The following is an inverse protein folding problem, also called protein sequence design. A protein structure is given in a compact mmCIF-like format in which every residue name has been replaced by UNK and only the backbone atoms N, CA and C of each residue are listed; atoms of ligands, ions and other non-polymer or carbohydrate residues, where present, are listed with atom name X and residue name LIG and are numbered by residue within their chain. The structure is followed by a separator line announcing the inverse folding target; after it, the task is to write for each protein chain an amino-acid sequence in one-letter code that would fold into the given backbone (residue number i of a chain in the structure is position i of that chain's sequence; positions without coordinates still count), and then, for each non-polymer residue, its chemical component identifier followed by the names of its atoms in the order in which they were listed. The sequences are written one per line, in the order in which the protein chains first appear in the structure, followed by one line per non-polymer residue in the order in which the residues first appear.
data_IF_959935473638
#
_entry.id   IF_959935473638
#
_cell.length_a   1.000
_cell.length_b   1.000
_cell.length_c   1.000
_cell.angle_alpha   90.00
_cell.angle_beta   90.00
_cell.angle_gamma   90.00
#
_symmetry.space_group_name_H-M   'P 1'
#
loop_
_entity.id
_entity.type
_entity.pdbx_description
1 polymer ?
#
# COMPACT_ATOMS: atom_id res chain seq x y z
N UNK A 1 47.98 -15.06 31.22
CA UNK A 1 46.78 -14.39 30.94
C UNK A 1 45.64 -15.22 29.77
N UNK A 2 44.75 -15.98 29.21
CA UNK A 2 44.41 -15.87 27.79
C UNK A 2 42.32 -14.94 28.33
N UNK A 3 42.73 -14.37 27.49
CA UNK A 3 41.12 -13.63 26.76
C UNK A 3 39.97 -13.86 27.09
N UNK A 4 38.74 -13.95 27.79
CA UNK A 4 37.81 -14.51 27.96
C UNK A 4 36.77 -13.46 26.92
N UNK A 5 36.70 -13.60 25.82
CA UNK A 5 35.97 -12.84 24.81
C UNK A 5 34.63 -13.52 25.01
N UNK A 6 33.41 -12.97 26.28
CA UNK A 6 32.50 -13.71 27.05
C UNK A 6 31.64 -13.23 25.63
N UNK A 7 30.76 -14.18 25.15
CA UNK A 7 29.85 -14.63 24.66
C UNK A 7 28.80 -13.86 24.45
N UNK A 8 28.64 -12.81 23.46
CA UNK A 8 27.08 -12.03 24.07
C UNK A 8 26.10 -12.96 23.13
N UNK A 9 24.88 -12.49 24.01
CA UNK A 9 23.64 -13.37 23.65
C UNK A 9 23.23 -12.74 22.75
N UNK A 10 23.39 -13.73 21.47
CA UNK A 10 22.68 -13.19 20.07
C UNK A 10 21.11 -13.06 20.23
N UNK A 11 20.59 -11.57 20.57
CA UNK A 11 19.61 -11.05 20.70
C UNK A 11 18.61 -11.64 18.98
N UNK A 12 17.84 -12.89 19.24
CA UNK A 12 17.02 -13.33 18.02
C UNK A 12 15.82 -12.41 17.89
N UNK A 13 16.58 -11.36 16.70
CA UNK A 13 15.42 -10.72 15.81
C UNK A 13 14.29 -11.27 15.26
N UNK A 14 13.58 -11.63 16.40
CA UNK A 14 12.16 -12.09 16.42
C UNK A 14 11.32 -11.75 14.61
N UNK A 15 11.96 -12.03 13.94
CA UNK A 15 10.84 -11.67 12.79
C UNK A 15 9.26 -11.74 13.22
N UNK A 16 9.02 -10.63 12.58
CA UNK A 16 7.40 -10.49 13.10
C UNK A 16 7.13 -10.84 11.94
N UNK A 17 6.42 -12.70 11.91
CA UNK A 17 5.15 -13.08 11.11
C UNK A 17 4.28 -13.06 9.98
N UNK A 18 4.15 -11.21 10.89
CA UNK A 18 2.32 -11.11 10.36
C UNK A 18 2.30 -10.04 9.32
N UNK A 19 3.63 -9.83 8.60
CA UNK A 19 3.93 -8.69 7.87
C UNK A 19 2.80 -8.97 6.26
N UNK A 20 1.86 -8.28 5.63
CA UNK A 20 0.99 -8.45 4.72
C UNK A 20 2.17 -9.37 3.46
N UNK A 21 1.15 -10.00 2.76
CA UNK A 21 2.01 -10.92 1.68
C UNK A 21 0.57 -11.43 0.62
N UNK A 22 1.38 -11.31 -0.59
CA UNK A 22 0.97 -10.70 -2.05
C UNK A 22 -0.72 -12.15 -2.06
N UNK A 23 -0.40 -13.49 -1.23
CA UNK A 23 -1.48 -14.42 -1.08
C UNK A 23 -2.54 -14.23 -0.39
N UNK A 24 -3.06 -13.32 0.52
CA UNK A 24 -3.93 -12.53 1.27
C UNK A 24 -5.07 -12.07 0.72
N UNK A 25 -6.52 -12.61 1.06
CA UNK A 25 -7.80 -11.81 0.28
C UNK A 25 -7.68 -10.24 0.44
N UNK A 26 -8.73 -9.79 -0.10
CA UNK A 26 -8.95 -8.32 -0.47
C UNK A 26 -9.32 -8.06 1.06
N UNK A 27 -10.02 -9.06 1.61
CA UNK A 27 -10.98 -9.06 2.85
C UNK A 27 -10.03 -8.28 3.76
N UNK A 28 -8.78 -9.58 3.85
CA UNK A 28 -7.68 -9.59 5.10
C UNK A 28 -6.55 -8.38 4.79
N UNK A 29 -6.33 -7.91 3.31
CA UNK A 29 -5.43 -6.79 3.45
C UNK A 29 -6.50 -5.58 3.77
N UNK A 30 -7.66 -5.45 3.62
CA UNK A 30 -8.12 -4.14 3.72
C UNK A 30 -8.55 -4.08 5.36
N UNK A 31 -8.56 -5.20 5.47
CA UNK A 31 -8.80 -5.27 7.82
C UNK A 31 -6.89 -4.67 8.37
N UNK A 32 -6.43 -5.24 7.69
CA UNK A 32 -4.97 -5.19 8.02
C UNK A 32 -4.46 -3.37 7.96
N UNK A 33 -5.12 -3.08 6.28
CA UNK A 33 -5.05 -1.45 6.38
C UNK A 33 -5.91 -0.63 7.25
N UNK A 34 -6.73 -0.90 7.81
CA UNK A 34 -7.73 -0.42 8.64
C UNK A 34 -7.66 -0.25 9.96
N UNK A 35 -6.61 -1.25 10.71
CA UNK A 35 -6.05 -1.65 11.78
C UNK A 35 -5.76 -0.55 12.52
N UNK A 36 -6.52 0.55 13.40
CA UNK A 36 -5.93 1.66 14.29
C UNK A 36 -4.55 0.85 15.47
N UNK A 37 -3.97 1.42 15.56
CA UNK A 37 -3.15 1.25 17.03
C UNK A 37 -3.80 0.84 18.26
N UNK A 38 -4.30 0.36 18.40
CA UNK A 38 -5.05 0.59 20.29
C UNK A 38 -3.40 1.11 21.16
N UNK A 39 -3.80 2.05 22.01
CA UNK A 39 -2.88 2.82 22.80
C UNK A 39 -2.36 1.89 23.98
N UNK A 40 -0.91 2.68 23.82
CA UNK A 40 0.09 2.19 24.58
C UNK A 40 1.01 1.12 24.31
N UNK A 41 0.92 1.20 22.69
CA UNK A 41 2.25 0.75 21.46
C UNK A 41 3.61 1.67 21.52
N UNK A 42 4.94 0.92 21.90
CA UNK A 42 6.05 1.50 21.85
C UNK A 42 6.16 2.26 20.60
N UNK A 43 7.43 3.13 20.16
CA UNK A 43 7.82 3.77 19.14
C UNK A 43 7.83 2.98 17.79
N UNK A 44 8.60 2.02 17.96
CA UNK A 44 8.97 0.41 17.11
C UNK A 44 8.13 0.11 16.80
N UNK A 45 7.11 -0.22 17.78
CA UNK A 45 5.49 -1.01 17.31
C UNK A 45 4.93 -0.09 16.71
N UNK A 46 4.84 1.01 16.72
CA UNK A 46 4.05 2.33 15.73
C UNK A 46 4.69 2.15 14.52
N UNK A 47 5.90 2.39 14.35
CA UNK A 47 6.75 2.25 13.25
C UNK A 47 6.69 0.94 12.34
N UNK A 48 6.66 -0.17 12.78
CA UNK A 48 6.07 -1.44 12.46
C UNK A 48 5.01 -1.37 11.68
N UNK A 49 4.19 -0.89 12.84
CA UNK A 49 2.73 -0.63 11.89
C UNK A 49 1.74 0.45 11.02
N UNK A 50 2.59 1.20 11.21
CA UNK A 50 2.76 2.04 9.75
C UNK A 50 3.31 1.54 8.64
N UNK A 51 4.38 0.60 8.70
CA UNK A 51 4.98 0.08 7.33
C UNK A 51 4.18 -0.87 7.44
N UNK A 52 3.17 -1.52 8.20
CA UNK A 52 2.76 -2.95 7.49
C UNK A 52 1.22 -2.71 6.89
N UNK A 53 0.55 -1.11 7.49
CA UNK A 53 -0.53 -0.85 7.06
C UNK A 53 0.18 -0.52 5.45
N UNK A 54 0.70 0.58 5.17
CA UNK A 54 0.72 1.02 4.10
C UNK A 54 1.56 -0.36 2.95
N UNK A 55 2.21 -1.50 3.52
CA UNK A 55 2.35 -2.55 2.60
C UNK A 55 0.85 -3.20 2.66
N UNK A 56 -0.13 -3.33 3.54
CA UNK A 56 -1.22 -3.88 3.19
C UNK A 56 -2.14 -2.84 1.91
N UNK A 57 -2.00 -1.97 1.80
CA UNK A 57 -2.99 -0.52 1.13
C UNK A 57 -2.33 -0.94 -0.61
N UNK A 58 -0.79 -0.79 -0.33
CA UNK A 58 -0.29 -1.44 -1.43
C UNK A 58 -0.81 -2.52 -1.86
N UNK A 59 -0.38 -3.53 -1.42
CA UNK A 59 -1.12 -5.07 -2.03
C UNK A 59 -2.67 -4.89 -1.60
N UNK A 60 -3.27 -4.29 -1.86
CA UNK A 60 -4.70 -4.06 -1.48
C UNK A 60 -5.13 -4.07 -2.60
N UNK A 61 -4.75 -2.44 -3.03
CA UNK A 61 -4.96 -1.60 -4.39
C UNK A 61 -4.27 -2.66 -5.95
N UNK A 62 -3.26 -3.41 -6.13
CA UNK A 62 -2.84 -4.12 -7.01
C UNK A 62 -3.81 -5.80 -6.87
N UNK A 63 -4.08 -5.80 -5.63
CA UNK A 63 -5.06 -7.00 -6.20
C UNK A 63 -6.11 -6.58 -6.58
N UNK A 64 -7.18 -5.65 -6.05
CA UNK A 64 -8.21 -5.11 -6.39
C UNK A 64 -8.38 -4.76 -7.71
N UNK A 65 -7.27 -3.84 -8.28
CA UNK A 65 -7.23 -3.93 -9.83
C UNK A 65 -6.55 -4.89 -10.84
N UNK A 66 -6.62 -5.79 -10.58
CA UNK A 66 -6.55 -7.62 -11.10
C UNK A 66 -5.41 -7.47 -12.17
N UNK A 67 -4.43 -6.05 -12.13
CA UNK A 67 -3.70 -6.32 -13.62
C UNK A 67 -3.72 -5.05 -14.04
N UNK A 68 -5.21 -4.81 -14.24
CA UNK A 68 -5.86 -3.31 -15.45
C UNK A 68 -5.71 -2.17 -14.33
N UNK A 69 -5.12 -1.22 -15.12
CA UNK A 69 -5.34 0.46 -14.82
C UNK A 69 -6.72 0.57 -14.39
N UNK A 70 -6.97 1.04 -13.13
CA UNK A 70 -8.23 1.53 -12.60
C UNK A 70 -8.66 2.63 -13.49
N UNK A 71 -8.01 3.74 -13.78
CA UNK A 71 -8.09 4.75 -14.52
C UNK A 71 -8.47 4.90 -16.26
N UNK A 72 -7.99 3.49 -16.38
CA UNK A 72 -8.05 3.74 -18.48
C UNK A 72 -8.70 2.36 -18.56
N UNK A 73 -8.76 1.02 -17.59
CA UNK A 73 -9.19 -0.14 -17.95
C UNK A 73 -8.31 -0.37 -19.03
N UNK A 74 -6.87 -0.17 -19.36
CA UNK A 74 -5.85 -1.10 -20.00
C UNK A 74 -4.99 -2.06 -18.98
N UNK A 75 -4.61 -3.34 -19.48
CA UNK A 75 -3.95 -4.26 -18.83
C UNK A 75 -2.24 -3.55 -18.66
N UNK A 76 -1.76 -3.79 -17.31
CA UNK A 76 -0.21 -3.44 -17.43
C UNK A 76 0.61 -3.44 -18.29
N UNK A 77 1.42 -2.62 -18.52
CA UNK A 77 2.17 -2.64 -20.04
C UNK A 77 3.20 -3.73 -19.81
N UNK A 78 3.44 -4.06 -18.39
CA UNK A 78 4.36 -5.36 -18.91
C UNK A 78 3.90 -6.41 -17.36
N UNK A 79 4.93 -7.50 -17.06
CA UNK A 79 4.86 -7.93 -15.84
C UNK A 79 6.20 -8.36 -15.33
N UNK A 80 6.29 -8.05 -13.82
CA UNK A 80 7.54 -8.24 -12.92
C UNK A 80 7.16 -9.82 -12.62
N UNK A 81 8.47 -10.01 -11.55
CA UNK A 81 8.64 -11.20 -10.96
C UNK A 81 7.47 -11.30 -9.53
N UNK A 82 7.16 -10.14 -9.22
CA UNK A 82 6.03 -9.96 -8.40
C UNK A 82 4.53 -10.06 -9.37
N UNK A 83 4.31 -9.59 -10.61
CA UNK A 83 3.16 -9.70 -11.45
C UNK A 83 2.87 -8.67 -11.77
N UNK A 84 1.84 -8.29 -12.78
CA UNK A 84 1.49 -6.67 -13.37
C UNK A 84 2.17 -5.58 -12.54
N UNK A 85 2.82 -4.49 -13.47
CA UNK A 85 3.19 -3.85 -13.33
C UNK A 85 2.21 -2.60 -12.96
N UNK A 86 1.86 -2.37 -11.59
CA UNK A 86 1.18 -1.24 -11.68
C UNK A 86 1.57 -0.07 -10.51
N UNK A 87 1.24 1.06 -10.50
CA UNK A 87 2.02 2.12 -9.55
C UNK A 87 1.00 2.59 -8.43
N UNK A 88 0.65 2.71 -7.57
CA UNK A 88 -0.43 2.60 -6.45
C UNK A 88 -0.32 4.63 -6.41
N UNK A 89 -1.11 5.39 -6.44
CA UNK A 89 -1.79 6.49 -6.46
C UNK A 89 -2.20 7.24 -5.24
N UNK A 90 -2.10 7.90 -4.61
CA UNK A 90 -2.75 8.31 -3.18
C UNK A 90 -3.43 9.57 -4.07
N UNK A 91 -4.29 9.96 -3.99
CA UNK A 91 -5.35 10.63 -4.46
C UNK A 91 -5.40 12.20 -3.69
N UNK A 92 -5.41 11.93 -2.61
CA UNK A 92 -5.16 12.71 -1.75
C UNK A 92 -3.60 12.70 -0.65
N UNK A 93 -2.48 13.43 -1.01
CA UNK A 93 -1.34 13.45 -0.77
C UNK A 93 -1.31 13.52 0.92
N UNK A 94 -0.09 12.06 0.89
CA UNK A 94 -0.05 12.32 2.33
C UNK A 94 0.74 13.21 3.05
N UNK A 95 1.70 14.14 2.61
CA UNK A 95 2.25 15.12 2.42
C UNK A 95 1.31 16.12 2.85
N UNK A 96 0.22 16.69 2.72
CA UNK A 96 -1.24 17.57 2.60
C UNK A 96 -1.78 16.57 3.70
N UNK A 97 -1.68 15.79 4.54
CA UNK A 97 -2.66 15.56 5.49
C UNK A 97 -3.54 14.64 4.88
N UNK A 98 -3.59 13.93 3.71
CA UNK A 98 -4.15 12.70 3.05
C UNK A 98 -4.37 11.48 3.87
N UNK A 99 -5.17 10.99 3.98
CA UNK A 99 -5.29 9.52 4.81
C UNK A 99 -4.87 7.97 4.04
N UNK A 100 -3.78 7.44 4.79
CA UNK A 100 -3.32 6.09 4.58
C UNK A 100 -4.29 5.08 4.39
N UNK A 101 -5.08 5.20 3.49
CA UNK A 101 -6.43 4.26 3.40
C UNK A 101 -6.84 3.54 2.28
N UNK A 102 -7.36 2.33 1.78
CA UNK A 102 -7.87 1.39 0.49
C UNK A 102 -8.49 2.54 -0.12
N UNK A 103 -9.50 3.71 0.28
CA UNK A 103 -9.89 4.58 -0.47
C UNK A 103 -9.41 5.73 -1.02
N UNK A 104 -8.61 6.13 -0.46
CA UNK A 104 -7.46 7.07 -1.39
C UNK A 104 -6.36 6.40 -1.51
N UNK A 105 -6.80 5.59 -2.47
CA UNK A 105 -5.11 4.63 -3.09
C UNK A 105 -6.26 4.11 -4.44
N UNK A 106 -5.13 4.26 -5.70
CA UNK A 106 -5.51 4.10 -7.02
C UNK A 106 -4.56 3.41 -7.48
N UNK A 107 -5.07 2.19 -8.20
CA UNK A 107 -3.66 1.38 -8.94
C UNK A 107 -3.64 2.06 -10.41
N UNK A 108 -2.16 2.46 -11.01
CA UNK A 108 -2.41 3.13 -12.50
C UNK A 108 -1.43 2.38 -13.05
N UNK A 109 -1.69 2.71 -14.16
CA UNK A 109 0.01 2.32 -14.99
C UNK A 109 0.52 3.45 -15.22
N UNK A 110 1.74 3.21 -15.33
CA UNK A 110 2.91 4.75 -15.61
C UNK A 110 2.86 5.91 -16.11
N UNK A 111 1.71 5.47 -17.25
CA UNK A 111 1.09 6.99 -18.03
C UNK A 111 0.11 7.71 -16.91
N UNK A 112 -0.71 6.69 -16.94
CA UNK A 112 -1.85 7.57 -15.88
C UNK A 112 -1.33 7.97 -14.76
N UNK A 113 -0.75 7.75 -13.85
CA UNK A 113 0.22 7.88 -12.66
C UNK A 113 1.27 9.10 -13.06
N UNK A 114 1.80 9.19 -14.79
CA UNK A 114 2.22 10.32 -15.02
C UNK A 114 1.93 11.57 -14.80
N UNK A 115 0.50 11.23 -15.46
CA UNK A 115 -0.72 12.19 -16.07
C UNK A 115 -1.47 12.93 -14.28
N UNK A 116 -1.64 11.95 -13.70
CA UNK A 116 -1.89 11.87 -12.51
C UNK A 116 -0.90 13.41 -11.30
N UNK A 117 0.07 13.28 -11.72
CA UNK A 117 1.41 14.21 -10.71
C UNK A 117 1.28 15.52 -12.42
N UNK A 118 1.89 15.64 -13.29
CA UNK A 118 2.50 16.39 -13.80
C UNK A 118 1.82 16.53 -15.07
N UNK A 119 0.41 16.46 -15.61
CA UNK A 119 -0.34 16.99 -16.87
C UNK A 119 -1.26 18.09 -16.40
N UNK A 120 -1.29 19.28 -17.48
CA UNK A 120 -1.90 20.30 -17.45
C UNK A 120 -3.55 19.88 -16.53
N UNK A 121 -4.12 18.91 -16.71
CA UNK A 121 -5.63 19.10 -16.21
C UNK A 121 -5.03 17.46 -14.98
N UNK A 122 -4.11 17.49 -14.50
CA UNK A 122 -3.82 17.06 -13.28
C UNK A 122 -5.14 16.66 -12.35
N UNK A 123 -5.38 17.88 -11.78
CA UNK A 123 -6.37 18.43 -10.47
C UNK A 123 -7.75 17.83 -11.12
N UNK A 124 -7.96 18.12 -12.27
CA UNK A 124 -9.40 17.18 -13.00
C UNK A 124 -8.97 16.32 -13.23
N UNK A 125 -8.37 15.14 -13.54
CA UNK A 125 -7.90 14.11 -13.49
C UNK A 125 -8.00 12.99 -12.04
N UNK A 126 -7.02 13.92 -11.41
CA UNK A 126 -7.77 13.76 -10.00
C UNK A 126 -9.17 13.11 -9.45
N UNK A 127 -9.48 14.76 -9.63
CA UNK A 127 -10.85 14.49 -9.30
C UNK A 127 -11.54 13.25 -10.33
N UNK A 128 -11.84 12.72 -10.94
CA UNK A 128 -12.22 11.53 -11.43
C UNK A 128 -11.78 10.64 -11.00
N UNK A 129 -10.84 10.44 -10.42
CA UNK A 129 -9.85 8.97 -9.74
C UNK A 129 -10.46 8.88 -8.37
N UNK A 130 -11.14 9.97 -7.90
CA UNK A 130 -11.94 9.91 -6.60
C UNK A 130 -13.17 9.19 -6.78
N UNK A 131 -13.50 9.35 -7.83
CA UNK A 131 -15.25 8.72 -8.45
C UNK A 131 -15.41 7.61 -8.82
N UNK A 132 -13.79 7.18 -9.61
CA UNK A 132 -13.55 5.46 -9.60
C UNK A 132 -13.49 4.93 -8.41
N UNK A 133 -12.90 5.36 -7.66
CA UNK A 133 -12.12 4.88 -6.71
C UNK A 133 -13.39 4.31 -5.70
N UNK A 134 -14.09 5.14 -5.57
CA UNK A 134 -15.84 5.30 -4.92
C UNK A 134 -16.58 3.88 -5.19
N UNK A 135 -16.71 4.09 -6.75
CA UNK A 135 -17.44 3.21 -7.39
C UNK A 135 -16.99 1.81 -7.44
N UNK A 136 -15.28 1.99 -7.52
CA UNK A 136 -14.56 -0.24 -7.20
C UNK A 136 -14.91 -0.10 -5.76
N UNK A 137 -15.17 0.46 -5.02
CA UNK A 137 -15.24 0.15 -3.76
C UNK A 137 -16.59 -0.27 -3.12
N UNK A 138 -17.49 0.63 -3.54
CA UNK A 138 -19.00 0.30 -3.66
C UNK A 138 -18.86 -1.20 -3.63
N UNK A 139 -18.68 -1.66 -4.95
CA UNK A 139 -19.00 -3.04 -5.63
C UNK A 139 -18.12 -3.98 -4.76
N UNK A 140 -17.19 -3.96 -4.16
CA UNK A 140 -16.82 -4.89 -3.65
C UNK A 140 -17.29 -5.14 -2.19
N UNK A 141 -17.88 -4.21 -1.91
CA UNK A 141 -19.18 -4.31 -0.83
C UNK A 141 -20.20 -5.30 -0.37
#
# INVERSE_FOLDING_TARGET
MPLAWAWMPKTSFRKNSDSPKKGMSLKELKDIALKSVVGSATKDQKIANIKNRSKAIKLYAKKRANGICEACGKSAPFKTKDGPYLEVHHMFKLADGGPDIPVNVIALCPVCHCRAHYALDSTKFNDSLIDIVKTIEDAII
#
